data_IF_893856667844
#
_entry.id   IF_893856667844
#
_cell.length_a   1.000
_cell.length_b   1.000
_cell.length_c   1.000
_cell.angle_alpha   90.00
_cell.angle_beta   90.00
_cell.angle_gamma   90.00
#
_symmetry.space_group_name_H-M   'P 1'
#
loop_
_entity.id
_entity.type
_entity.pdbx_description
1 polymer ?
#
# COMPACT_ATOMS: atom_id res chain seq x y z
N UNK A 1 31.82 -32.68 6.17
CA UNK A 1 30.65 -32.14 7.52
C UNK A 1 30.98 -30.92 7.82
N UNK A 2 30.34 -29.80 7.17
CA UNK A 2 30.32 -28.72 6.48
C UNK A 2 30.17 -27.57 7.48
N UNK A 3 30.93 -26.31 6.65
CA UNK A 3 30.22 -24.90 7.31
C UNK A 3 29.30 -24.49 7.62
N UNK A 4 27.78 -25.21 7.74
CA UNK A 4 26.60 -24.89 7.52
C UNK A 4 26.26 -24.50 9.00
N UNK A 5 26.75 -24.97 9.75
CA UNK A 5 26.65 -24.28 11.53
C UNK A 5 27.19 -22.70 11.91
N UNK A 6 28.64 -22.55 11.39
CA UNK A 6 28.70 -20.91 11.07
C UNK A 6 27.86 -20.12 10.02
N UNK A 7 27.02 -20.82 9.18
CA UNK A 7 26.33 -20.00 8.90
C UNK A 7 25.28 -19.56 9.07
N UNK A 8 24.37 -20.70 9.58
CA UNK A 8 23.28 -20.91 10.69
C UNK A 8 23.44 -19.65 11.66
N UNK A 9 24.88 -19.57 12.48
CA UNK A 9 24.87 -18.23 13.75
C UNK A 9 25.09 -17.27 13.00
N UNK A 10 25.69 -17.04 11.68
CA UNK A 10 25.78 -15.62 10.85
C UNK A 10 24.12 -15.02 10.94
N UNK A 11 23.53 -15.70 10.13
CA UNK A 11 21.93 -15.58 9.80
C UNK A 11 21.40 -15.31 10.72
N UNK A 12 21.47 -16.35 11.80
CA UNK A 12 20.58 -16.14 13.12
C UNK A 12 21.32 -14.64 14.07
N UNK A 13 22.49 -13.99 14.24
CA UNK A 13 23.06 -12.87 14.46
C UNK A 13 22.39 -11.44 13.61
N UNK A 14 22.65 -11.96 12.07
CA UNK A 14 21.55 -10.83 11.48
C UNK A 14 20.43 -10.37 11.35
N UNK A 15 19.70 -11.91 11.59
CA UNK A 15 17.92 -11.94 11.80
C UNK A 15 18.08 -10.61 13.24
N UNK A 16 18.70 -11.00 14.40
CA UNK A 16 18.89 -10.46 15.50
C UNK A 16 19.34 -8.98 15.44
N UNK A 17 19.89 -8.00 15.05
CA UNK A 17 20.68 -7.19 14.73
C UNK A 17 19.40 -6.09 13.45
N UNK A 18 18.58 -6.80 12.69
CA UNK A 18 17.77 -5.95 11.81
C UNK A 18 16.76 -5.24 12.91
N UNK A 19 16.11 -4.36 12.93
CA UNK A 19 15.20 -3.50 13.84
C UNK A 19 14.15 -4.05 13.81
N UNK A 20 13.52 -4.91 14.90
CA UNK A 20 12.43 -5.20 15.07
C UNK A 20 11.00 -4.10 15.03
N UNK A 21 11.02 -3.76 13.95
CA UNK A 21 10.31 -3.34 13.14
C UNK A 21 10.18 -3.26 11.83
N UNK A 22 9.42 -4.34 11.53
CA UNK A 22 9.13 -4.34 10.10
C UNK A 22 8.15 -3.84 10.10
N UNK A 23 8.06 -2.11 9.89
CA UNK A 23 6.86 -1.83 9.33
C UNK A 23 5.84 -2.72 8.41
N UNK A 24 4.95 -3.14 8.90
CA UNK A 24 4.61 -4.57 8.68
C UNK A 24 4.07 -3.86 7.23
N UNK A 25 4.03 -5.02 6.25
CA UNK A 25 3.52 -4.40 4.45
C UNK A 25 2.41 -4.29 4.46
N UNK A 26 1.64 -4.73 5.63
CA UNK A 26 0.05 -4.23 5.80
C UNK A 26 0.17 -2.57 6.15
N UNK A 27 1.09 -2.06 7.61
CA UNK A 27 0.47 -1.12 7.34
C UNK A 27 1.22 0.52 6.43
N UNK A 28 2.68 -0.15 5.61
CA UNK A 28 2.55 0.52 4.24
C UNK A 28 1.50 0.36 3.32
N UNK A 29 0.82 -0.59 2.92
CA UNK A 29 -0.09 -0.91 2.30
C UNK A 29 -1.16 -0.27 2.87
N UNK A 30 -1.42 -0.16 4.29
CA UNK A 30 -2.62 0.48 4.62
C UNK A 30 -2.61 2.25 4.28
N UNK A 31 -1.24 2.92 4.57
CA UNK A 31 -1.00 4.11 4.34
C UNK A 31 -0.92 4.30 2.81
N UNK A 32 -0.77 3.44 1.70
CA UNK A 32 -0.82 3.76 0.31
C UNK A 32 -2.19 3.83 0.00
N UNK A 33 -3.16 3.57 0.80
CA UNK A 33 -4.75 3.93 0.29
C UNK A 33 -5.21 5.12 1.01
N UNK A 34 -4.60 6.45 0.15
CA UNK A 34 -4.92 7.36 0.60
C UNK A 34 -5.96 8.07 0.00
N UNK A 35 -6.40 7.83 -1.19
CA UNK A 35 -7.26 8.27 -2.29
C UNK A 35 -8.54 7.91 -1.61
N UNK A 36 -9.66 8.02 -1.46
CA UNK A 36 -11.22 7.74 -1.30
C UNK A 36 -11.88 8.50 -1.96
N UNK A 37 -13.28 7.87 -2.27
CA UNK A 37 -13.80 8.46 -3.16
C UNK A 37 -15.30 9.01 -2.17
N UNK A 38 -15.84 10.12 -2.10
CA UNK A 38 -16.66 10.77 -1.45
C UNK A 38 -17.69 10.76 -1.73
N UNK A 39 -18.26 9.73 -2.47
CA UNK A 39 -19.71 9.20 -2.69
C UNK A 39 -19.57 7.78 -1.63
N UNK A 40 -18.82 6.85 -2.49
CA UNK A 40 -19.50 5.28 -1.82
C UNK A 40 -18.47 4.93 -0.88
N UNK A 41 -17.35 6.32 -0.42
CA UNK A 41 -16.31 5.75 0.39
C UNK A 41 -15.14 4.56 0.50
N UNK A 42 -15.21 3.96 -1.04
CA UNK A 42 -14.51 3.16 -1.29
C UNK A 42 -12.81 3.50 -1.39
N UNK A 43 -11.81 2.86 -0.98
CA UNK A 43 -10.53 3.40 -0.79
C UNK A 43 -10.01 2.98 -2.51
N UNK A 44 -8.73 3.97 -2.30
CA UNK A 44 -8.19 3.54 -3.47
C UNK A 44 -6.43 3.97 -3.20
N UNK A 45 -5.56 3.21 -3.74
CA UNK A 45 -4.33 3.72 -3.63
C UNK A 45 -4.09 4.58 -4.64
N UNK A 46 -2.74 5.97 -3.37
CA UNK A 46 -2.27 6.95 -3.65
C UNK A 46 -1.34 6.81 -5.20
N UNK A 47 -1.16 5.85 -5.64
CA UNK A 47 -0.65 4.90 -6.92
C UNK A 47 -1.52 4.73 -8.16
N UNK A 48 -2.71 4.84 -7.53
CA UNK A 48 -3.87 4.58 -8.96
C UNK A 48 -4.05 5.93 -10.10
N UNK A 49 -4.10 6.38 -10.98
CA UNK A 49 -3.91 6.59 -12.19
C UNK A 49 -5.53 7.48 -12.46
N UNK A 50 -5.61 8.59 -12.77
CA UNK A 50 -6.57 9.32 -13.27
C UNK A 50 -7.49 8.78 -13.78
N UNK A 51 -6.91 8.06 -14.99
CA UNK A 51 -7.90 6.88 -15.79
C UNK A 51 -8.99 6.40 -14.94
N UNK A 52 -8.59 5.25 -14.30
CA UNK A 52 -9.22 4.16 -13.34
C UNK A 52 -9.75 5.12 -12.09
N UNK A 53 -9.81 6.19 -11.59
CA UNK A 53 -10.52 7.58 -11.16
C UNK A 53 -11.69 7.86 -11.75
N UNK A 54 -11.32 8.41 -12.79
CA UNK A 54 -12.84 8.76 -13.69
C UNK A 54 -14.00 7.77 -14.31
N UNK A 55 -13.09 6.48 -14.16
CA UNK A 55 -13.82 4.68 -14.80
C UNK A 55 -14.46 4.82 -13.47
N UNK A 56 -14.01 4.78 -12.53
CA UNK A 56 -14.73 4.76 -11.13
C UNK A 56 -15.76 5.79 -11.27
N UNK A 57 -15.92 7.08 -11.06
CA UNK A 57 -16.58 8.13 -10.99
C UNK A 57 -17.87 8.15 -12.26
N UNK A 58 -17.65 7.20 -13.19
CA UNK A 58 -18.34 7.43 -14.50
C UNK A 58 -18.93 5.71 -14.27
N UNK A 59 -18.53 5.05 -14.34
CA UNK A 59 -19.44 3.70 -14.04
C UNK A 59 -20.42 3.31 -13.05
N UNK A 60 -19.68 4.36 -11.82
CA UNK A 60 -20.51 3.82 -10.46
C UNK A 60 -21.30 4.86 -9.73
N UNK A 61 -20.99 5.81 -10.44
CA UNK A 61 -22.12 7.48 -9.87
C UNK A 61 -22.24 8.08 -10.92
N UNK A 62 -21.95 7.76 -12.07
CA UNK A 62 -22.11 8.71 -13.59
C UNK A 62 -21.66 10.11 -13.32
N UNK A 63 -20.35 10.19 -12.59
CA UNK A 63 -19.82 11.95 -11.94
C UNK A 63 -18.82 12.33 -12.39
N UNK A 64 -18.07 13.31 -12.29
CA UNK A 64 -16.91 13.38 -13.07
C UNK A 64 -16.31 12.98 -11.91
N UNK A 65 -14.48 12.64 -12.15
CA UNK A 65 -13.57 12.41 -11.07
C UNK A 65 -13.77 13.96 -10.13
N UNK A 66 -13.35 14.76 -10.49
CA UNK A 66 -13.64 16.16 -9.64
C UNK A 66 -14.78 16.22 -8.43
N UNK A 67 -16.00 15.53 -8.56
CA UNK A 67 -16.84 15.60 -7.89
C UNK A 67 -16.63 14.19 -6.89
N UNK A 68 -16.32 13.02 -7.66
CA UNK A 68 -16.22 11.75 -6.86
C UNK A 68 -14.81 11.65 -5.95
N UNK A 69 -13.84 12.47 -5.85
CA UNK A 69 -12.30 12.26 -5.32
C UNK A 69 -12.27 13.89 -5.62
N UNK A 70 -12.63 14.92 -4.17
CA UNK A 70 -12.22 16.08 -4.34
C UNK A 70 -11.21 16.32 -3.48
N UNK A 71 -10.37 14.93 -3.01
CA UNK A 71 -9.15 15.53 -2.48
C UNK A 71 -8.19 15.04 -3.22
N UNK A 72 -8.18 14.12 -4.51
CA UNK A 72 -7.56 14.06 -5.42
C UNK A 72 -6.54 14.67 -6.47
N UNK A 73 -5.82 15.59 -5.71
CA UNK A 73 -4.98 16.27 -6.63
C UNK A 73 -3.68 15.77 -7.03
#
# INVERSE_FOLDING_TARGET
>A
MGNGAKAAQKRERNSEKAPKGSKSQAKVNEAAKSIVCGTCKQPFLITTRAPALEEHAQNKHSKTMAECFPGAK
#
